data_IF_264481926835
#
_entry.id   IF_264481926835
#
_cell.length_a   1.000
_cell.length_b   1.000
_cell.length_c   1.000
_cell.angle_alpha   90.00
_cell.angle_beta   90.00
_cell.angle_gamma   90.00
#
_symmetry.space_group_name_H-M   'P 1'
#
loop_
_entity.id
_entity.type
_entity.pdbx_description
1 polymer ?
#
# COMPACT_ATOMS: atom_id res chain seq x y z
N UNK A 1 20.35 -12.09 -31.10
CA UNK A 1 21.24 -12.25 -32.15
C UNK A 1 22.90 -11.70 -32.31
N UNK A 2 22.73 -11.15 -30.85
CA UNK A 2 24.20 -10.69 -30.26
C UNK A 2 24.80 -11.62 -30.04
N UNK A 3 24.50 -12.67 -28.97
CA UNK A 3 24.97 -14.06 -28.32
C UNK A 3 25.55 -14.77 -29.58
N UNK A 4 24.91 -15.23 -30.21
CA UNK A 4 25.33 -16.35 -31.56
C UNK A 4 26.26 -15.55 -32.35
N UNK A 5 26.68 -14.35 -32.38
CA UNK A 5 27.86 -14.04 -33.05
C UNK A 5 28.99 -13.63 -32.36
N UNK A 6 28.84 -13.71 -31.24
CA UNK A 6 30.25 -13.99 -30.20
C UNK A 6 30.26 -15.27 -30.34
N UNK A 7 29.59 -15.70 -30.10
CA UNK A 7 30.08 -17.40 -30.30
C UNK A 7 30.39 -17.99 -31.16
N UNK A 8 30.08 -17.51 -32.43
CA UNK A 8 30.76 -17.77 -33.52
C UNK A 8 32.42 -17.28 -33.81
N UNK A 9 32.30 -16.13 -33.29
CA UNK A 9 33.74 -15.31 -33.35
C UNK A 9 34.80 -15.72 -32.16
N UNK A 10 34.40 -16.37 -30.97
CA UNK A 10 35.01 -17.44 -30.44
C UNK A 10 35.59 -18.50 -30.68
N UNK A 11 34.44 -18.84 -31.54
CA UNK A 11 34.99 -20.30 -32.36
C UNK A 11 35.95 -20.43 -33.33
N UNK A 12 36.04 -19.24 -34.08
CA UNK A 12 36.87 -18.22 -35.09
C UNK A 12 38.38 -18.39 -34.66
N UNK A 13 38.12 -17.40 -33.40
CA UNK A 13 39.41 -17.41 -32.77
C UNK A 13 40.38 -18.58 -32.10
N UNK A 14 39.13 -19.82 -31.62
CA UNK A 14 40.17 -20.59 -31.02
C UNK A 14 40.83 -21.61 -32.35
N UNK A 15 40.11 -21.42 -33.31
CA UNK A 15 40.42 -22.58 -34.57
C UNK A 15 41.91 -21.86 -35.17
N UNK A 16 42.19 -20.70 -34.61
CA UNK A 16 43.29 -19.75 -35.28
C UNK A 16 44.50 -19.38 -34.40
N UNK A 17 44.29 -20.24 -32.62
CA UNK A 17 45.47 -20.33 -31.70
C UNK A 17 45.54 -18.97 -31.15
N UNK A 18 44.65 -18.65 -31.36
CA UNK A 18 44.54 -16.63 -30.66
C UNK A 18 43.95 -16.95 -29.27
N UNK A 19 44.40 -16.43 -28.10
CA UNK A 19 43.55 -16.52 -26.71
C UNK A 19 42.48 -16.26 -26.92
N UNK A 20 41.91 -16.88 -26.14
CA UNK A 20 39.92 -16.79 -26.21
C UNK A 20 39.79 -15.68 -25.53
N UNK A 21 38.44 -15.01 -26.21
CA UNK A 21 38.37 -13.64 -25.59
C UNK A 21 37.58 -13.51 -24.75
N UNK A 22 37.81 -12.34 -23.63
CA UNK A 22 37.35 -12.56 -22.11
C UNK A 22 35.70 -12.75 -22.64
N UNK A 23 35.08 -13.57 -21.46
CA UNK A 23 33.56 -13.93 -21.62
C UNK A 23 32.95 -12.53 -21.62
N UNK A 24 32.08 -12.37 -21.77
CA UNK A 24 31.50 -11.07 -22.06
C UNK A 24 30.45 -11.14 -20.54
N UNK A 25 30.99 -9.60 -19.74
CA UNK A 25 30.45 -9.73 -18.52
C UNK A 25 28.64 -9.71 -18.11
N UNK A 26 28.19 -11.23 -18.13
CA UNK A 26 26.53 -11.41 -17.71
C UNK A 26 26.21 -10.91 -16.61
N UNK A 27 26.00 -9.08 -16.44
CA UNK A 27 24.97 -8.94 -15.23
C UNK A 27 23.95 -9.27 -15.25
N UNK A 28 24.24 -10.28 -14.15
CA UNK A 28 22.61 -10.95 -13.37
C UNK A 28 22.40 -10.27 -12.46
N UNK A 29 21.20 -9.19 -12.56
CA UNK A 29 20.49 -8.36 -12.04
C UNK A 29 19.82 -9.94 -11.07
N UNK A 30 20.49 -10.10 -10.07
CA UNK A 30 20.11 -10.62 -8.52
C UNK A 30 19.27 -9.40 -7.57
N UNK A 31 17.71 -9.97 -7.48
CA UNK A 31 16.72 -9.05 -7.09
C UNK A 31 16.82 -9.86 -5.46
N UNK A 32 17.53 -9.35 -4.36
CA UNK A 32 17.69 -10.13 -3.12
C UNK A 32 16.41 -10.03 -2.55
N UNK A 33 14.93 -9.49 -2.83
CA UNK A 33 13.94 -9.75 -2.05
C UNK A 33 13.09 -10.23 -2.90
N UNK A 34 12.99 -10.58 -4.37
CA UNK A 34 12.18 -10.72 -5.11
C UNK A 34 12.55 -12.03 -5.99
N UNK A 35 13.71 -13.13 -5.11
CA UNK A 35 14.48 -13.84 -6.93
C UNK A 35 13.60 -14.21 -7.87
N UNK A 36 12.36 -14.88 -7.59
CA UNK A 36 11.31 -15.17 -8.58
C UNK A 36 10.58 -14.27 -8.97
N UNK A 37 10.91 -12.72 -8.71
CA UNK A 37 9.92 -11.81 -9.56
C UNK A 37 8.38 -11.66 -9.34
N UNK A 38 8.17 -12.41 -8.24
CA UNK A 38 6.72 -12.73 -7.66
C UNK A 38 5.92 -11.43 -7.60
N UNK A 39 5.13 -11.47 -8.64
CA UNK A 39 4.27 -9.61 -8.19
C UNK A 39 3.65 -9.58 -6.90
N UNK A 40 3.24 -10.37 -6.53
CA UNK A 40 2.14 -10.99 -5.95
C UNK A 40 2.72 -10.02 -4.22
N UNK A 41 4.31 -10.16 -4.27
CA UNK A 41 5.14 -9.74 -2.61
C UNK A 41 4.71 -8.42 -2.82
N UNK A 42 4.86 -7.77 -3.89
CA UNK A 42 4.97 -6.59 -3.87
C UNK A 42 3.10 -5.67 -3.67
N UNK A 43 2.52 -6.37 -4.23
CA UNK A 43 0.74 -6.00 -5.06
C UNK A 43 0.61 -6.38 -3.91
N UNK A 44 -0.09 -6.89 -3.21
CA UNK A 44 -0.48 -7.40 -1.55
C UNK A 44 -0.71 -6.31 -0.38
N UNK A 45 0.89 -6.16 0.09
CA UNK A 45 1.00 -5.23 0.86
C UNK A 45 0.33 -4.00 0.33
N UNK A 46 0.58 -3.50 -0.67
CA UNK A 46 0.07 -2.03 -1.23
C UNK A 46 -1.68 -2.08 -0.87
N UNK A 47 -2.34 -3.15 -2.16
CA UNK A 47 -3.28 -3.28 -1.99
C UNK A 47 -4.47 -3.42 -0.26
N UNK A 48 -3.63 -3.68 0.53
CA UNK A 48 -4.05 -3.51 2.08
C UNK A 48 -4.30 -2.08 2.05
N UNK A 49 -2.94 -1.10 2.23
CA UNK A 49 -3.31 0.19 1.82
C UNK A 49 -4.42 0.68 1.11
N UNK A 50 -4.63 0.53 -0.10
CA UNK A 50 -5.48 1.04 -0.93
C UNK A 50 -7.11 0.94 -0.76
N UNK A 51 -7.24 -0.42 -0.35
CA UNK A 51 -8.55 -1.02 -0.41
C UNK A 51 -8.92 -0.43 1.34
N UNK A 52 -8.08 -0.18 2.17
CA UNK A 52 -8.48 0.66 3.26
C UNK A 52 -8.68 2.01 3.46
N UNK A 53 -7.69 2.49 2.36
CA UNK A 53 -8.08 3.82 2.27
C UNK A 53 -9.71 4.39 1.68
N UNK A 54 -9.69 3.56 0.54
CA UNK A 54 -11.49 3.91 -0.18
C UNK A 54 -12.31 3.27 0.66
N UNK A 55 -12.26 2.15 1.17
CA UNK A 55 -13.45 2.04 2.21
C UNK A 55 -13.45 2.86 3.55
N UNK A 56 -12.11 3.13 4.37
CA UNK A 56 -12.34 3.80 5.26
C UNK A 56 -12.92 5.58 5.06
N UNK A 57 -12.40 6.00 4.13
CA UNK A 57 -13.07 7.21 3.48
C UNK A 57 -14.06 7.38 3.05
N UNK A 58 -14.66 6.43 1.93
CA UNK A 58 -16.02 6.75 1.57
C UNK A 58 -16.93 6.02 2.47
N UNK A 59 -16.87 4.96 3.50
CA UNK A 59 -17.70 4.82 4.42
C UNK A 59 -18.18 5.71 5.12
N UNK A 60 -16.69 6.14 5.46
CA UNK A 60 -17.25 7.57 6.97
C UNK A 60 -18.13 8.54 6.21
N UNK A 61 -17.39 9.04 5.29
CA UNK A 61 -17.94 10.70 4.74
C UNK A 61 -19.58 9.95 4.30
N UNK A 62 -19.56 9.14 3.74
CA UNK A 62 -20.98 8.61 3.34
C UNK A 62 -22.65 8.52 4.75
N UNK A 63 -21.53 8.12 5.80
CA UNK A 63 -22.38 7.58 6.78
C UNK A 63 -22.99 9.06 7.53
N UNK A 64 -21.71 10.06 7.47
CA UNK A 64 -22.31 10.91 7.95
C UNK A 64 -23.54 12.13 7.08
N UNK A 65 -23.12 12.00 6.14
CA UNK A 65 -24.08 12.70 5.04
C UNK A 65 -25.31 11.87 5.08
N UNK A 66 -25.33 11.03 5.27
CA UNK A 66 -26.92 10.13 5.16
C UNK A 66 -27.38 10.60 6.40
N UNK A 67 -27.18 10.82 7.63
CA UNK A 67 -27.52 11.14 8.66
C UNK A 67 -28.45 12.50 8.46
N UNK A 68 -27.47 13.79 7.42
CA UNK A 68 -27.45 14.78 7.56
C UNK A 68 -28.38 14.90 6.61
N UNK A 69 -28.71 14.05 5.35
CA UNK A 69 -29.80 14.02 3.95
C UNK A 69 -31.02 13.52 4.74
N UNK A 70 -31.32 12.57 5.62
CA UNK A 70 -32.32 12.06 6.36
C UNK A 70 -32.72 12.77 7.64
N UNK A 71 -32.11 14.02 8.18
CA UNK A 71 -32.57 14.71 9.25
C UNK A 71 -32.57 13.94 10.14
N UNK A 72 -32.12 13.03 10.55
CA UNK A 72 -31.36 12.26 11.94
C UNK A 72 -30.25 12.96 12.71
N UNK A 73 -29.55 14.10 12.06
CA UNK A 73 -28.47 14.63 12.53
C UNK A 73 -29.07 16.06 14.02
N UNK A 74 -30.20 16.36 13.32
CA UNK A 74 -30.68 17.96 14.20
C UNK A 74 -30.95 16.48 15.52
N UNK A 75 -32.23 15.25 15.80
CA UNK A 75 -32.41 14.68 16.82
C UNK A 75 -31.10 14.08 17.60
N UNK A 76 -29.93 13.74 16.88
CA UNK A 76 -28.81 13.88 17.84
C UNK A 76 -28.09 14.70 18.31
N UNK A 77 -28.45 15.78 17.91
CA UNK A 77 -27.92 17.78 19.02
C UNK A 77 -28.47 17.76 19.82
N UNK A 78 -29.72 17.45 20.01
CA UNK A 78 -31.14 17.55 21.09
C UNK A 78 -30.47 16.15 21.83
N UNK A 79 -29.89 15.19 21.69
CA UNK A 79 -29.88 14.39 23.05
C UNK A 79 -29.07 14.60 23.42
N UNK A 80 -29.26 13.98 25.21
CA UNK A 80 -28.03 14.68 26.29
C UNK A 80 -26.84 13.64 25.92
N UNK A 81 -26.66 13.04 24.84
CA UNK A 81 -25.05 12.61 24.23
C UNK A 81 -24.04 13.48 23.89
N UNK A 82 -22.86 13.79 24.74
CA UNK A 82 -21.63 14.14 24.26
C UNK A 82 -21.46 14.35 22.68
N UNK A 83 -20.80 15.39 22.02
CA UNK A 83 -20.40 15.60 20.85
C UNK A 83 -19.37 14.70 20.62
N UNK A 84 -17.78 14.13 21.35
CA UNK A 84 -17.14 13.46 21.53
C UNK A 84 -17.49 11.88 21.68
N UNK A 85 -18.38 11.74 22.27
CA UNK A 85 -19.23 10.11 22.41
C UNK A 85 -19.93 9.71 21.23
N UNK A 86 -20.46 10.83 20.33
CA UNK A 86 -21.11 10.43 18.87
C UNK A 86 -20.17 10.26 17.85
N UNK A 87 -19.52 11.24 18.05
CA UNK A 87 -18.44 10.78 17.10
C UNK A 87 -17.47 9.38 17.24
N UNK A 88 -17.42 9.25 18.48
CA UNK A 88 -16.84 8.14 18.89
C UNK A 88 -17.06 6.91 18.59
N UNK A 89 -18.52 6.78 18.55
CA UNK A 89 -19.54 5.66 18.52
C UNK A 89 -19.82 5.59 17.18
N UNK A 90 -19.51 6.53 16.59
CA UNK A 90 -20.14 6.07 14.98
C UNK A 90 -18.10 5.88 14.09
N UNK A 91 -17.24 6.21 15.12
CA UNK A 91 -16.06 5.73 14.05
C UNK A 91 -15.91 4.10 14.55
N UNK A 92 -16.05 3.48 15.82
CA UNK A 92 -15.83 2.73 16.60
C UNK A 92 -15.81 1.54 15.55
N UNK A 93 -17.29 1.13 14.87
CA UNK A 93 -17.73 -0.03 13.85
C UNK A 93 -16.68 0.30 12.89
N UNK A 94 -16.10 1.34 12.18
CA UNK A 94 -15.40 1.48 11.14
C UNK A 94 -13.79 0.94 11.45
N UNK A 95 -13.40 1.32 12.63
CA UNK A 95 -12.20 0.47 12.97
C UNK A 95 -12.41 -0.95 12.94
N UNK A 96 -13.24 -1.12 13.72
CA UNK A 96 -13.62 -3.13 13.38
C UNK A 96 -13.79 -3.37 12.04
N UNK A 97 -14.23 -2.63 11.54
CA UNK A 97 -13.99 -2.71 9.99
C UNK A 97 -12.94 -3.18 9.16
N UNK A 98 -12.17 -1.86 9.46
CA UNK A 98 -10.86 -1.58 9.29
C UNK A 98 -10.00 -2.96 9.22
N UNK A 99 -9.98 -3.28 10.35
CA UNK A 99 -9.34 -4.34 10.86
C UNK A 99 -9.47 -5.96 10.37
N UNK A 100 -10.77 -6.14 10.43
CA UNK A 100 -11.38 -7.33 9.87
C UNK A 100 -10.48 -7.45 8.19
N UNK A 101 -11.36 -6.31 7.44
CA UNK A 101 -10.85 -6.23 6.41
C UNK A 101 -9.02 -6.26 5.83
N UNK A 102 -8.09 -5.35 6.92
CA UNK A 102 -6.88 -5.97 6.85
C UNK A 102 -6.97 -6.83 6.82
N UNK A 103 -7.12 -8.03 8.36
CA UNK A 103 -6.73 -9.10 8.34
C UNK A 103 -7.34 -10.13 7.08
N UNK A 104 -8.42 -10.08 6.67
CA UNK A 104 -9.00 -11.00 5.30
C UNK A 104 -8.32 -10.56 4.26
N UNK A 105 -7.55 -9.16 3.73
CA UNK A 105 -6.23 -9.57 2.95
C UNK A 105 -5.14 -10.28 3.42
N UNK A 106 -4.72 -9.68 4.72
CA UNK A 106 -3.56 -10.44 4.76
C UNK A 106 -3.24 -12.18 4.90
N UNK A 107 -4.68 -12.47 5.53
CA UNK A 107 -4.93 -13.96 4.97
C UNK A 107 -4.40 -14.50 3.75
N UNK A 108 -6.08 -13.80 2.94
CA UNK A 108 -5.52 -14.12 1.37
C UNK A 108 -4.43 -14.16 1.16
N UNK A 109 -3.92 -13.24 1.12
CA UNK A 109 -1.91 -12.87 0.69
C UNK A 109 -1.66 -14.01 0.92
N UNK A 110 -1.61 -14.78 2.41
CA UNK A 110 -0.90 -15.61 3.01
C UNK A 110 -1.56 -17.12 2.48
N UNK A 111 -2.63 -17.14 2.04
CA UNK A 111 -3.11 -18.62 1.69
C UNK A 111 -2.96 -18.54 0.28
N UNK A 112 -3.43 -17.88 -0.09
CA UNK A 112 -3.45 -17.75 -1.92
C UNK A 112 -2.51 -17.52 -2.46
N UNK A 113 -1.53 -16.09 -2.04
CA UNK A 113 -0.14 -15.74 -2.65
C UNK A 113 0.75 -16.05 -2.36
N UNK A 114 0.96 -16.74 -1.07
CA UNK A 114 2.25 -17.51 -0.28
C UNK A 114 3.05 -16.53 -0.12
N UNK A 115 2.83 -14.97 0.07
CA UNK A 115 3.36 -13.73 0.62
C UNK A 115 4.07 -14.08 2.25
N UNK A 116 5.47 -14.03 2.68
CA UNK A 116 5.72 -14.24 3.82
C UNK A 116 5.55 -13.25 4.35
N UNK A 117 4.98 -13.86 5.38
CA UNK A 117 4.60 -12.40 6.27
C UNK A 117 5.84 -12.73 7.56
N UNK A 118 7.15 -11.89 7.25
CA UNK A 118 8.08 -12.39 8.50
C UNK A 118 7.78 -11.42 9.32
N UNK A 119 7.25 -10.24 9.30
CA UNK A 119 7.60 -9.21 10.34
C UNK A 119 6.63 -9.11 11.82
N UNK A 120 6.93 -8.59 12.68
CA UNK A 120 5.75 -8.68 13.92
C UNK A 120 4.49 -8.29 13.48
N UNK A 121 3.62 -9.07 13.58
CA UNK A 121 2.28 -8.54 13.18
C UNK A 121 1.37 -7.47 14.24
N UNK A 122 1.93 -7.89 15.91
CA UNK A 122 1.99 -6.29 16.89
C UNK A 122 2.15 -4.87 15.72
N UNK A 123 3.15 -5.07 15.25
CA UNK A 123 3.59 -3.54 15.54
C UNK A 123 2.86 -3.29 13.87
N UNK A 124 2.06 -3.90 12.87
CA UNK A 124 1.63 -3.62 11.94
C UNK A 124 0.38 -3.43 12.05
N UNK A 125 -0.18 -4.19 13.02
CA UNK A 125 -1.70 -3.94 13.62
C UNK A 125 -1.70 -2.24 14.26
N UNK A 126 -0.37 -2.11 15.17
CA UNK A 126 -0.29 -0.97 15.86
C UNK A 126 -0.48 0.45 14.68
N UNK A 127 0.63 0.28 13.60
CA UNK A 127 1.10 1.36 12.75
C UNK A 127 -0.11 1.21 11.95
N UNK A 128 -1.12 -0.18 11.35
CA UNK A 128 -2.02 0.36 10.95
C UNK A 128 -3.48 1.02 11.56
N UNK A 129 -3.37 1.24 13.11
CA UNK A 129 -4.34 1.99 13.78
C UNK A 129 -4.52 2.98 13.05
N UNK A 130 -3.18 4.09 13.36
CA UNK A 130 -2.80 5.34 13.01
C UNK A 130 -3.52 5.27 11.68
N UNK A 131 -2.81 4.75 10.70
CA UNK A 131 -3.41 4.71 9.29
C UNK A 131 -5.06 4.58 9.14
N UNK A 132 -5.54 3.70 9.64
CA UNK A 132 -7.75 3.46 9.76
C UNK A 132 -7.86 4.86 10.25
N UNK A 133 -6.79 5.80 11.75
CA UNK A 133 -7.54 7.16 11.74
C UNK A 133 -7.57 8.14 11.15
N UNK A 134 -6.53 8.16 10.51
CA UNK A 134 -6.26 9.20 9.82
C UNK A 134 -6.99 8.90 8.25
N UNK A 135 -7.37 7.69 7.85
CA UNK A 135 -8.27 8.48 6.86
C UNK A 135 -9.48 7.84 6.78
N UNK A 136 -9.74 7.75 8.62
CA UNK A 136 -11.40 8.15 8.94
C UNK A 136 -11.76 9.31 9.30
N UNK A 137 -10.69 10.07 9.71
CA UNK A 137 -10.35 11.77 9.67
C UNK A 137 -10.98 12.46 8.75
N UNK A 138 -10.06 12.07 7.92
CA UNK A 138 -10.31 12.17 5.90
C UNK A 138 -11.73 12.28 5.57
N UNK A 139 -12.32 10.71 6.10
CA UNK A 139 -13.95 10.44 5.66
C UNK A 139 -14.52 11.48 6.50
N UNK A 140 -14.34 11.95 7.77
CA UNK A 140 -15.39 12.99 8.52
C UNK A 140 -15.26 14.65 7.78
N UNK A 141 -13.80 14.51 7.63
CA UNK A 141 -13.31 16.26 6.77
C UNK A 141 -14.31 16.27 5.44
N UNK A 142 -13.97 15.06 4.59
CA UNK A 142 -15.20 14.77 3.23
C UNK A 142 -16.27 15.32 3.59
N UNK A 143 -17.24 14.56 4.47
CA UNK A 143 -18.70 14.49 5.10
C UNK A 143 -18.95 15.96 5.81
N UNK A 144 -18.06 17.33 5.70
CA UNK A 144 -18.40 18.93 5.72
C UNK A 144 -18.34 19.41 4.89
N UNK A 145 -17.80 18.94 4.21
CA UNK A 145 -18.02 19.70 2.63
C UNK A 145 -19.15 18.91 1.53
N UNK A 146 -18.98 17.80 1.68
CA UNK A 146 -20.18 17.27 0.72
C UNK A 146 -21.85 17.34 1.22
N UNK A 147 -22.52 17.97 0.33
CA UNK A 147 -23.97 17.65 0.66
C UNK A 147 -24.53 16.47 0.55
N UNK A 148 -24.66 15.52 -0.50
CA UNK A 148 -25.37 14.52 -1.02
C UNK A 148 -24.37 13.08 -0.93
N UNK A 149 -24.16 11.83 -0.07
CA UNK A 149 -24.02 11.03 -0.13
C UNK A 149 -23.35 10.44 -1.75
N UNK A 150 -23.63 10.93 -2.61
CA UNK A 150 -23.67 10.74 -3.88
C UNK A 150 -21.94 11.74 -4.69
N UNK A 151 -22.07 12.85 -4.13
CA UNK A 151 -20.85 13.98 -3.76
C UNK A 151 -20.07 13.27 -3.01
N UNK A 152 -20.47 12.82 -1.76
CA UNK A 152 -18.92 12.10 -0.58
C UNK A 152 -18.58 11.18 -1.37
N UNK A 153 -19.09 10.55 -1.91
CA UNK A 153 -18.61 9.24 -3.06
C UNK A 153 -17.58 9.41 -3.85
N UNK A 154 -18.17 10.48 -4.95
CA UNK A 154 -17.49 10.84 -5.85
C UNK A 154 -15.83 11.75 -5.13
N UNK A 155 -16.23 12.47 -4.03
CA UNK A 155 -14.84 13.55 -3.60
C UNK A 155 -14.00 12.31 -3.02
N UNK A 156 -14.26 10.94 -2.80
CA UNK A 156 -13.78 9.80 -1.85
C UNK A 156 -12.93 9.23 -3.11
N UNK A 157 -13.13 9.08 -4.10
CA UNK A 157 -13.10 8.51 -5.15
C UNK A 157 -11.92 9.26 -5.63
N UNK A 158 -12.45 10.73 -6.06
CA UNK A 158 -11.70 11.72 -7.02
C UNK A 158 -10.37 11.71 -5.93
N UNK A 159 -10.28 11.67 -4.34
CA UNK A 159 -8.78 11.70 -3.59
C UNK A 159 -8.51 10.48 -3.66
N UNK A 160 -8.74 9.37 -3.94
CA UNK A 160 -7.97 7.98 -3.91
C UNK A 160 -7.24 7.91 -5.43
N UNK A 161 -7.36 8.57 -6.34
CA UNK A 161 -6.74 8.48 -7.79
C UNK A 161 -5.00 9.00 -7.14
N UNK A 162 -5.20 10.53 -7.03
CA UNK A 162 -3.65 11.06 -6.73
C UNK A 162 -2.82 10.08 -5.31
N UNK A 163 -4.11 9.76 -4.44
CA UNK A 163 -3.20 8.77 -3.23
C UNK A 163 -2.16 7.56 -3.77
N UNK A 164 -3.54 7.04 -4.52
CA UNK A 164 -2.82 5.52 -5.16
C UNK A 164 -1.46 6.23 -6.10
N UNK A 165 -1.02 7.19 -6.81
CA UNK A 165 -0.39 7.32 -8.13
C UNK A 165 0.60 7.70 -7.27
N UNK A 166 0.29 8.93 -6.02
CA UNK A 166 1.87 9.56 -4.98
C UNK A 166 2.17 8.25 -4.44
N UNK A 167 1.46 7.44 -3.69
CA UNK A 167 1.98 6.34 -2.58
C UNK A 167 3.10 5.67 -2.92
N UNK A 168 3.65 5.68 -4.04
CA UNK A 168 4.81 4.80 -4.37
C UNK A 168 4.44 3.09 -4.52
N UNK A 169 2.64 2.99 -4.90
CA UNK A 169 2.23 2.06 -5.32
C UNK A 169 2.51 1.14 -6.62
N UNK A 170 1.87 2.48 -7.64
CA UNK A 170 2.09 2.28 -9.24
C UNK A 170 3.61 2.60 -9.48
N UNK A 171 3.97 4.16 -8.99
CA UNK A 171 5.61 4.56 -9.67
C UNK A 171 5.99 4.70 -8.04
N UNK A 172 7.34 4.18 -8.45
CA UNK A 172 8.53 4.59 -7.38
C UNK A 172 8.85 5.69 -6.87
N UNK A 173 8.59 5.82 -5.40
CA UNK A 173 8.89 7.28 -4.69
C UNK A 173 9.98 8.39 -5.56
N UNK A 174 11.19 7.82 -5.56
CA UNK A 174 12.50 8.02 -6.07
C UNK A 174 12.58 8.77 -7.41
N UNK A 175 11.39 7.88 -8.30
CA UNK A 175 11.30 8.00 -9.59
C UNK A 175 10.57 9.61 -9.98
N UNK A 176 9.89 9.79 -8.99
CA UNK A 176 8.77 11.26 -8.95
C UNK A 176 9.44 12.46 -9.00
N UNK A 177 9.22 13.91 -9.65
CA UNK A 177 9.88 15.03 -9.26
C UNK A 177 9.34 15.42 -8.19
N UNK A 178 10.16 16.33 -7.52
CA UNK A 178 10.24 16.68 -6.31
C UNK A 178 9.36 17.02 -5.44
N UNK A 179 8.11 18.00 -6.24
CA UNK A 179 6.63 18.84 -6.48
C UNK A 179 5.88 17.62 -5.96
N UNK A 180 5.92 16.68 -6.48
CA UNK A 180 5.15 15.37 -6.46
C UNK A 180 5.61 14.53 -4.93
N UNK A 181 6.54 14.41 -4.90
CA UNK A 181 7.19 13.67 -3.48
C UNK A 181 7.05 14.47 -2.56
N UNK A 182 6.71 15.67 -2.69
CA UNK A 182 6.16 16.73 -1.20
C UNK A 182 4.90 16.43 -1.24
N UNK A 183 3.99 16.43 -2.12
CA UNK A 183 2.74 16.20 -2.10
C UNK A 183 2.33 14.83 -1.54
N UNK A 184 2.72 13.48 -1.70
CA UNK A 184 2.78 12.28 -1.39
C UNK A 184 3.36 12.21 0.24
N UNK A 185 4.10 13.46 0.68
CA UNK A 185 4.44 13.25 2.30
C UNK A 185 2.94 13.38 2.82
N UNK A 186 2.26 14.16 2.41
CA UNK A 186 0.96 14.75 3.13
C UNK A 186 0.05 13.52 3.20
N UNK A 187 0.00 12.65 2.01
CA UNK A 187 -0.90 11.54 1.80
C UNK A 187 -0.34 10.69 2.76
N UNK A 188 -1.20 9.72 3.71
CA UNK A 188 -1.32 8.73 4.99
C UNK A 188 -0.55 7.74 3.82
N UNK A 189 -1.33 6.95 3.06
CA UNK A 189 -0.77 5.71 2.34
C UNK A 189 0.36 5.98 1.73
N UNK A 190 1.06 6.92 1.43
CA UNK A 190 2.75 6.93 1.35
C UNK A 190 3.37 6.26 2.45
N UNK A 191 3.19 6.89 3.21
CA UNK A 191 3.58 5.95 5.02
C UNK A 191 3.29 4.78 5.43
N UNK A 192 2.25 4.56 4.89
CA UNK A 192 1.75 3.43 5.02
C UNK A 192 2.52 2.17 4.46
N UNK A 193 2.15 2.71 3.13
CA UNK A 193 3.02 1.66 2.14
C UNK A 193 4.69 1.39 2.44
N UNK A 194 5.27 2.65 2.95
CA UNK A 194 7.15 2.59 3.03
C UNK A 194 6.88 1.93 4.45
N UNK A 195 6.13 1.66 5.25
CA UNK A 195 6.02 0.82 6.65
C UNK A 195 5.82 -0.44 6.01
N UNK A 196 4.58 -0.80 6.05
CA UNK A 196 4.06 -2.34 5.79
C UNK A 196 5.25 -3.00 4.59
N UNK A 197 5.63 -2.22 3.62
CA UNK A 197 7.10 -2.69 2.74
C UNK A 197 8.22 -2.93 3.65
N UNK A 198 8.56 -1.99 4.71
CA UNK A 198 9.36 -2.05 5.77
C UNK A 198 9.04 -3.63 6.47
N UNK A 199 8.31 -3.65 6.92
CA UNK A 199 7.93 -4.91 7.60
C UNK A 199 8.36 -6.43 7.17
N UNK A 200 7.93 -6.13 6.04
CA UNK A 200 7.71 -7.38 5.19
C UNK A 200 9.21 -7.32 4.32
N UNK A 201 9.49 -6.75 4.14
CA UNK A 201 11.39 -6.85 3.55
C UNK A 201 12.23 -7.07 4.02
N UNK A 202 12.25 -5.64 5.07
CA UNK A 202 13.85 -6.01 5.83
C UNK A 202 13.89 -7.07 6.77
N UNK A 203 12.65 -7.85 7.53
CA UNK A 203 12.89 -9.13 8.18
C UNK A 203 13.05 -9.99 7.28
N UNK A 204 12.56 -10.63 5.69
CA UNK A 204 13.33 -11.35 4.78
C UNK A 204 14.65 -11.51 5.11
N UNK A 205 15.28 -10.09 4.14
CA UNK A 205 16.67 -10.73 4.25
C UNK A 205 17.24 -11.03 5.33
N UNK A 206 17.26 -10.09 7.20
CA UNK A 206 17.63 -10.61 7.99
C UNK A 206 17.74 -11.87 8.26
N UNK A 207 16.69 -12.60 8.11
CA UNK A 207 16.63 -14.61 8.09
C UNK A 207 17.11 -15.28 7.34
N UNK A 208 17.55 -14.64 5.66
CA UNK A 208 18.17 -15.63 5.25
C UNK A 208 19.81 -15.28 4.98
N UNK A 209 20.30 -14.18 5.69
CA UNK A 209 21.92 -13.79 6.28
C UNK A 209 21.84 -14.96 7.47
N UNK A 210 20.97 -15.53 8.24
CA UNK A 210 20.98 -16.23 9.21
C UNK A 210 21.24 -17.79 9.02
N UNK A 211 20.68 -18.26 7.60
CA UNK A 211 20.78 -19.35 7.09
C UNK A 211 22.17 -19.89 5.98
N UNK A 212 22.86 -18.68 6.00
CA UNK A 212 24.11 -19.10 4.96
C UNK A 212 25.17 -19.10 6.03
N UNK A 213 24.92 -19.16 7.57
CA UNK A 213 26.58 -19.64 7.81
C UNK A 213 26.09 -20.79 8.48
#
# INVERSE_FOLDING_TARGET
ASVRAFELRALHQSARGQAPLPEPLSIEPTTWYNPELKTAIYVVPGLVGVILTMTMIMFTAMAVVRERERGTLEQLIVSPVGRVELVIGKITPYIVIGYVQMSLILLVGRLVFHVPLAGSLPLLYALASTFIAANLALGLFFSTIAKTQQQAMQMSFFFLLPNILLSGFIFPFEGMPKPAQWLAQLLPLTHFHRVVRGITTEFSGRTLALIEI
#
